data_IF_208876446351
#
_entry.id   IF_208876446351
#
_cell.length_a   1.000
_cell.length_b   1.000
_cell.length_c   1.000
_cell.angle_alpha   90.00
_cell.angle_beta   90.00
_cell.angle_gamma   90.00
#
_symmetry.space_group_name_H-M   'P 1'
#
loop_
_entity.id
_entity.type
_entity.pdbx_description
1 polymer ?
#
# COMPACT_ATOMS: atom_id res chain seq x y z
N UNK A 1 2.01 -13.34 -1.36
CA UNK A 1 0.45 -14.07 -1.60
C UNK A 1 0.09 -12.88 -2.11
N UNK A 2 0.00 -12.95 -3.57
CA UNK A 2 -1.29 -11.57 -4.47
C UNK A 2 -2.83 -12.17 -4.11
N UNK A 3 -3.24 -11.50 -3.49
CA UNK A 3 -4.68 -11.91 -2.94
C UNK A 3 -5.77 -10.91 -4.03
N UNK A 4 -6.56 -11.79 -4.63
CA UNK A 4 -7.22 -10.67 -6.09
C UNK A 4 -8.19 -9.77 -4.77
N UNK A 5 -8.19 -8.33 -5.55
CA UNK A 5 -9.26 -7.43 -4.54
C UNK A 5 -8.51 -7.00 -3.85
N UNK A 6 -7.63 -6.54 -3.14
CA UNK A 6 -6.64 -6.16 -1.79
C UNK A 6 -5.35 -6.37 -2.59
N UNK A 7 -4.55 -5.37 -1.75
CA UNK A 7 -3.28 -4.70 -1.57
C UNK A 7 -2.54 -4.80 -0.21
N UNK A 8 -1.49 -5.54 -0.42
CA UNK A 8 -0.68 -5.75 1.28
C UNK A 8 -0.22 -4.65 1.44
N UNK A 9 -0.08 -4.33 2.68
CA UNK A 9 0.29 -3.31 3.59
C UNK A 9 1.13 -3.77 4.62
N UNK A 10 1.37 -5.04 4.90
CA UNK A 10 2.65 -5.11 6.14
C UNK A 10 1.95 -6.77 6.86
N UNK A 11 2.45 -6.67 7.83
CA UNK A 11 2.32 -8.05 8.66
C UNK A 11 2.27 -7.81 10.44
N UNK A 12 1.08 -8.09 10.70
CA UNK A 12 1.19 -8.00 11.81
C UNK A 12 1.01 -9.67 12.94
N UNK A 13 1.98 -10.33 12.52
CA UNK A 13 2.03 -11.97 13.09
C UNK A 13 1.31 -12.78 11.73
N UNK A 14 0.38 -12.15 10.99
CA UNK A 14 -0.10 -12.51 9.63
C UNK A 14 -0.02 -11.26 8.51
N UNK A 15 -0.18 -11.52 7.67
CA UNK A 15 -0.13 -11.11 6.07
C UNK A 15 -1.09 -9.71 6.61
N UNK A 16 -1.15 -8.77 6.06
CA UNK A 16 -2.34 -7.58 6.55
C UNK A 16 -2.72 -6.93 5.05
N UNK A 17 -3.58 -6.82 5.03
CA UNK A 17 -4.30 -6.20 3.28
C UNK A 17 -5.14 -4.86 3.50
N UNK A 18 -5.15 -4.22 2.69
CA UNK A 18 -6.50 -3.43 2.17
C UNK A 18 -7.10 -3.72 1.36
N UNK A 19 -8.70 -3.58 1.81
CA UNK A 19 -9.64 -3.83 0.51
C UNK A 19 -9.38 -3.10 -0.57
N UNK A 20 -9.90 -3.70 -1.34
CA UNK A 20 -9.37 -2.23 -2.60
C UNK A 20 -10.78 -1.26 -2.79
N UNK A 21 -11.98 -1.69 -2.19
CA UNK A 21 -13.35 -0.97 -2.08
C UNK A 21 -12.95 0.13 -1.37
N UNK A 22 -12.12 0.12 0.07
CA UNK A 22 -11.77 1.16 1.37
C UNK A 22 -10.76 1.67 0.81
N UNK A 23 -9.70 1.71 -0.79
CA UNK A 23 -8.75 2.34 -0.90
C UNK A 23 -9.01 3.60 -1.68
N UNK A 24 -10.64 3.99 -1.54
CA UNK A 24 -10.79 5.21 -1.65
C UNK A 24 -10.81 6.28 -0.78
N UNK A 25 -10.78 6.00 0.60
CA UNK A 25 -10.10 6.64 1.15
C UNK A 25 -9.05 7.27 1.67
N UNK A 26 -8.49 8.69 2.08
CA UNK A 26 -7.46 9.41 1.85
C UNK A 26 -6.40 8.20 3.01
N UNK A 27 -5.10 7.80 2.85
CA UNK A 27 -4.09 7.35 4.09
C UNK A 27 -3.19 8.55 4.42
N UNK A 28 -2.68 8.03 5.49
CA UNK A 28 -1.40 9.05 6.17
C UNK A 28 -0.86 7.65 6.28
N UNK A 29 0.49 8.20 5.54
CA UNK A 29 2.19 6.68 6.06
C UNK A 29 2.95 7.88 6.14
N UNK A 30 3.15 8.02 8.00
CA UNK A 30 4.14 8.68 8.85
C UNK A 30 4.68 8.29 9.79
N UNK A 31 5.83 8.77 10.49
CA UNK A 31 7.15 7.74 10.65
C UNK A 31 8.56 9.43 10.51
N UNK A 32 9.42 8.34 11.33
CA UNK A 32 10.62 9.52 11.59
C UNK A 32 11.13 8.92 10.35
N UNK A 33 12.69 10.16 10.13
CA UNK A 33 13.47 9.85 8.84
C UNK A 33 14.07 8.53 9.21
N UNK A 34 13.91 7.40 8.20
CA UNK A 34 15.03 6.31 8.26
C UNK A 34 13.92 5.17 8.49
N UNK A 35 12.44 5.78 8.85
CA UNK A 35 11.63 4.13 9.11
C UNK A 35 10.45 3.59 8.48
N UNK A 36 11.38 3.93 7.04
CA UNK A 36 10.92 3.25 5.78
C UNK A 36 9.88 3.82 4.90
N UNK A 37 8.98 4.80 4.96
CA UNK A 37 7.90 5.97 4.67
C UNK A 37 8.19 5.64 2.89
N UNK A 38 9.33 6.02 2.49
CA UNK A 38 9.44 6.24 1.10
C UNK A 38 9.01 4.82 0.56
N UNK A 39 9.38 3.63 1.04
CA UNK A 39 9.27 2.37 0.76
C UNK A 39 8.10 2.22 0.76
N UNK A 40 7.34 2.13 2.06
CA UNK A 40 5.85 1.81 2.06
C UNK A 40 5.20 2.63 1.07
N UNK A 41 5.06 3.54 0.23
CA UNK A 41 4.66 4.52 -0.43
C UNK A 41 4.81 3.42 -1.81
N UNK A 42 6.14 3.38 -2.08
CA UNK A 42 6.79 2.39 -3.10
C UNK A 42 5.93 0.99 -3.23
N UNK A 43 5.63 0.04 -2.39
CA UNK A 43 4.98 -1.44 -2.18
C UNK A 43 3.67 -1.12 -2.42
N UNK A 44 2.67 0.01 -2.01
CA UNK A 44 1.67 0.58 -2.02
C UNK A 44 1.51 0.76 -3.48
N UNK A 45 2.30 1.61 -3.76
CA UNK A 45 2.31 2.27 -5.31
C UNK A 45 2.03 0.66 -6.43
N UNK A 46 3.29 -0.01 -5.68
CA UNK A 46 2.98 -1.36 -6.67
C UNK A 46 1.76 -2.56 -6.56
N UNK A 47 1.60 -2.23 -5.33
CA UNK A 47 0.20 -3.39 -5.32
C UNK A 47 -1.19 -2.49 -5.96
N UNK A 48 -1.18 -1.24 -5.89
CA UNK A 48 -2.43 -0.99 -6.56
C UNK A 48 -2.31 -0.70 -8.16
N UNK A 49 -1.15 -0.74 -8.59
CA UNK A 49 -0.54 -0.96 -9.74
C UNK A 49 -1.14 -2.12 -10.85
N UNK A 50 -0.57 -3.37 -9.46
CA UNK A 50 -0.97 -4.76 -9.69
C UNK A 50 -2.14 -5.06 -9.99
N UNK A 51 -3.19 -4.39 -9.08
CA UNK A 51 -4.41 -4.29 -9.31
C UNK A 51 -5.39 -3.60 -10.58
N UNK A 52 -4.48 -3.15 -11.40
CA UNK A 52 -4.99 -2.05 -12.35
C UNK A 52 -5.14 -1.46 -12.07
N UNK A 53 -5.21 -0.51 -11.25
CA UNK A 53 -5.15 1.03 -10.78
C UNK A 53 -4.10 1.99 -11.07
N UNK A 54 -4.53 2.93 -11.88
CA UNK A 54 -3.30 4.18 -12.53
C UNK A 54 -2.68 4.79 -11.10
N UNK A 55 -1.68 4.49 -10.59
CA UNK A 55 -0.96 5.10 -9.47
C UNK A 55 -0.05 6.34 -10.14
N UNK A 56 0.02 7.49 -9.33
CA UNK A 56 0.87 8.86 -10.15
C UNK A 56 1.42 8.75 -8.31
N UNK A 57 2.86 8.94 -8.01
CA UNK A 57 3.40 9.24 -6.71
C UNK A 57 4.41 10.41 -7.20
N UNK A 58 4.28 11.52 -6.62
CA UNK A 58 4.77 12.73 -6.26
C UNK A 58 5.60 12.22 -5.24
N UNK A 59 7.14 12.82 -5.57
CA UNK A 59 8.29 13.05 -4.15
C UNK A 59 8.12 14.34 -3.97
#
# INVERSE_FOLDING_TARGET
>A
MIEPGKVFVGASGKPEYLNLPYANRHGLITGATGTGKTVTLQILAEGFSAAGVPVFCAD
#
